data_IF_822877588007
#
_entry.id   IF_822877588007
#
_cell.length_a   1.000
_cell.length_b   1.000
_cell.length_c   1.000
_cell.angle_alpha   90.00
_cell.angle_beta   90.00
_cell.angle_gamma   90.00
#
_symmetry.space_group_name_H-M   'P 1'
#
loop_
_entity.id
_entity.type
_entity.pdbx_description
1 polymer ?
#
# COMPACT_ATOMS: atom_id res chain seq x y z
N UNK A 1 5.91 2.54 13.69
CA UNK A 1 4.93 2.12 12.86
C UNK A 1 5.71 1.69 11.45
N UNK A 2 5.65 0.93 10.81
CA UNK A 2 6.37 0.52 9.49
C UNK A 2 5.27 0.49 8.46
N UNK A 3 5.79 1.08 7.03
CA UNK A 3 4.57 0.38 5.73
C UNK A 3 5.18 -0.01 5.07
N UNK A 4 4.76 -1.45 4.58
CA UNK A 4 5.37 -2.14 3.85
C UNK A 4 4.39 -2.19 2.54
N UNK A 5 4.68 -1.79 1.56
CA UNK A 5 4.10 -1.33 0.27
C UNK A 5 4.68 -2.63 -0.97
N UNK A 6 3.77 -3.41 -1.69
CA UNK A 6 4.03 -4.06 -2.08
C UNK A 6 3.34 -4.30 -3.56
N UNK A 7 3.97 -4.60 -4.97
CA UNK A 7 3.19 -5.15 -6.02
C UNK A 7 2.51 -6.59 -5.76
N UNK A 8 1.56 -6.87 -6.38
CA UNK A 8 0.29 -7.70 -6.53
C UNK A 8 0.02 -8.27 -7.64
N UNK A 9 -0.22 -9.77 -7.92
CA UNK A 9 -1.05 -10.30 -8.69
C UNK A 9 -2.54 -9.69 -8.63
N UNK A 10 -2.95 -9.04 -9.65
CA UNK A 10 -4.40 -7.86 -9.35
C UNK A 10 -5.46 -9.35 -9.92
N UNK A 11 -4.60 -10.36 -10.86
CA UNK A 11 -5.44 -11.71 -11.14
C UNK A 11 -5.93 -12.36 -10.31
N UNK A 12 -4.70 -12.75 -9.57
CA UNK A 12 -4.84 -13.66 -8.02
C UNK A 12 -5.92 -13.24 -7.24
N UNK A 13 -5.31 -11.48 -7.08
CA UNK A 13 -6.50 -10.71 -5.84
C UNK A 13 -7.81 -10.94 -6.16
N UNK A 14 -8.49 -10.65 -7.09
CA UNK A 14 -9.69 -10.75 -7.43
C UNK A 14 -10.33 -11.62 -7.80
N UNK A 15 -9.38 -12.99 -8.20
CA UNK A 15 -10.26 -14.57 -8.33
C UNK A 15 -10.17 -15.43 -7.18
N UNK A 16 -8.81 -14.98 -6.56
CA UNK A 16 -8.92 -16.01 -5.52
C UNK A 16 -8.93 -15.34 -3.84
N UNK A 17 -8.36 -14.26 -3.76
CA UNK A 17 -8.32 -13.92 -2.46
C UNK A 17 -9.29 -12.89 -1.90
N UNK A 18 -9.84 -12.22 -2.61
CA UNK A 18 -11.31 -11.10 -2.74
C UNK A 18 -12.46 -12.23 -2.36
N UNK A 19 -12.75 -13.25 -3.09
CA UNK A 19 -13.69 -14.50 -3.14
C UNK A 19 -13.74 -15.51 -1.63
N UNK A 20 -12.39 -15.78 -1.38
CA UNK A 20 -11.76 -16.38 0.20
C UNK A 20 -12.35 -15.46 1.42
N UNK A 21 -11.87 -14.42 0.85
CA UNK A 21 -11.97 -13.09 2.30
C UNK A 21 -13.26 -13.44 2.17
N UNK A 22 -14.01 -12.90 1.52
CA UNK A 22 -15.96 -12.88 1.72
C UNK A 22 -16.05 -14.31 1.85
N UNK A 23 -16.05 -15.34 1.52
CA UNK A 23 -17.13 -16.44 1.94
C UNK A 23 -16.17 -16.47 3.07
N UNK A 24 -15.12 -16.36 4.11
CA UNK A 24 -14.86 -16.94 4.94
C UNK A 24 -15.17 -16.22 5.93
N UNK A 25 -16.18 -14.99 5.93
CA UNK A 25 -17.21 -14.10 6.75
C UNK A 25 -18.18 -15.23 7.60
N UNK A 26 -18.87 -16.42 6.67
CA UNK A 26 -20.03 -16.93 7.18
C UNK A 26 -19.45 -18.67 6.77
N UNK A 27 -18.61 -19.32 5.98
CA UNK A 27 -18.42 -20.49 5.90
C UNK A 27 -16.60 -20.13 5.67
N UNK A 28 -16.10 -20.04 6.83
CA UNK A 28 -14.65 -20.33 6.41
C UNK A 28 -13.94 -21.66 6.57
N UNK A 29 -14.23 -22.97 6.72
CA UNK A 29 -14.04 -24.03 6.25
C UNK A 29 -14.35 -24.08 4.61
N UNK A 30 -15.41 -24.10 4.51
CA UNK A 30 -15.83 -24.10 2.82
C UNK A 30 -14.82 -22.88 1.82
N UNK A 31 -14.85 -21.64 2.68
CA UNK A 31 -13.79 -20.86 1.89
C UNK A 31 -11.86 -21.54 1.69
N UNK A 32 -11.63 -21.92 2.92
CA UNK A 32 -9.89 -23.00 2.80
C UNK A 32 -10.54 -23.68 1.77
N UNK A 33 -11.56 -24.74 2.03
CA UNK A 33 -11.25 -25.95 0.68
C UNK A 33 -11.50 -25.37 -0.19
N UNK A 34 -12.14 -24.38 -0.89
CA UNK A 34 -12.15 -23.94 -2.04
C UNK A 34 -10.74 -23.16 -2.82
N UNK A 35 -10.48 -22.55 -1.46
CA UNK A 35 -8.78 -21.87 -1.69
C UNK A 35 -7.33 -23.03 -1.74
N UNK A 36 -7.99 -23.83 -1.43
CA UNK A 36 -6.95 -25.18 -1.53
C UNK A 36 -6.87 -25.88 -2.97
N UNK A 37 -8.11 -25.58 -3.39
CA UNK A 37 -8.44 -26.57 -4.96
C UNK A 37 -7.11 -25.76 -6.21
N UNK A 38 -6.87 -24.22 -5.56
CA UNK A 38 -6.64 -23.61 -6.45
C UNK A 38 -4.99 -22.75 -6.00
N UNK A 39 -4.54 -23.52 -5.07
CA UNK A 39 -2.82 -23.06 -4.74
C UNK A 39 -1.60 -24.27 -5.07
N UNK A 40 -1.09 -24.34 -5.78
CA UNK A 40 0.52 -24.57 -5.56
C UNK A 40 1.20 -24.43 -4.69
N UNK A 41 1.60 -23.40 -4.09
CA UNK A 41 2.09 -23.30 -3.40
C UNK A 41 2.12 -24.38 -1.49
N UNK A 42 3.05 -24.93 -1.54
CA UNK A 42 3.09 -25.88 -0.27
C UNK A 42 2.64 -24.98 0.80
N UNK A 43 3.21 -24.09 1.60
CA UNK A 43 3.29 -23.45 2.45
C UNK A 43 1.68 -23.27 2.90
N UNK A 44 1.14 -22.45 2.03
CA UNK A 44 -0.28 -21.82 1.84
C UNK A 44 -0.97 -22.98 2.55
N UNK A 45 -1.00 -23.92 1.18
CA UNK A 45 -1.75 -25.14 1.49
C UNK A 45 -1.52 -25.83 2.86
N UNK A 46 -0.35 -26.33 3.54
CA UNK A 46 -0.18 -26.93 4.67
C UNK A 46 -0.80 -26.06 5.95
N UNK A 47 -0.51 -24.28 5.61
CA UNK A 47 -1.65 -23.43 6.60
C UNK A 47 -3.28 -23.83 6.37
N UNK A 48 -3.81 -23.82 5.09
CA UNK A 48 -5.12 -24.19 4.99
C UNK A 48 -5.76 -25.46 5.45
N UNK A 49 -4.72 -26.79 5.00
CA UNK A 49 -5.19 -28.04 5.98
C UNK A 49 -4.98 -28.13 7.40
N UNK A 50 -3.90 -27.35 7.99
CA UNK A 50 -3.76 -27.07 8.96
C UNK A 50 -4.93 -26.76 9.79
N UNK A 51 -5.56 -25.05 9.49
CA UNK A 51 -6.96 -24.95 9.93
C UNK A 51 -8.14 -26.18 9.65
N UNK A 52 -8.66 -26.00 8.42
CA UNK A 52 -9.08 -27.43 8.09
C UNK A 52 -9.03 -28.86 9.11
N UNK A 53 -8.06 -29.16 9.43
CA UNK A 53 -8.01 -29.99 10.69
C UNK A 53 -8.65 -29.88 11.94
N UNK A 54 -9.10 -28.65 12.04
CA UNK A 54 -9.26 -27.92 13.52
C UNK A 54 -10.31 -27.20 13.24
N UNK A 55 -11.23 -27.09 12.14
CA UNK A 55 -11.93 -25.59 12.15
C UNK A 55 -13.48 -26.66 12.43
N UNK A 56 -14.12 -25.41 13.21
CA UNK A 56 -15.82 -25.90 13.32
C UNK A 56 -16.48 -25.36 12.40
N UNK A 57 -17.90 -25.66 12.02
CA UNK A 57 -18.84 -24.74 11.36
C UNK A 57 -19.40 -23.43 11.91
N UNK A 58 -18.71 -22.30 10.77
CA UNK A 58 -19.07 -21.30 11.16
C UNK A 58 -18.06 -20.16 10.00
N UNK A 59 -18.14 -18.77 10.10
CA UNK A 59 -16.93 -17.75 9.86
C UNK A 59 -15.22 -17.45 10.49
N UNK A 60 -14.92 -16.94 10.41
CA UNK A 60 -13.47 -16.35 10.87
C UNK A 60 -13.43 -16.98 12.54
N UNK A 61 -14.28 -17.03 13.39
CA UNK A 61 -14.60 -17.37 14.85
C UNK A 61 -14.27 -18.66 14.81
N UNK A 62 -14.13 -19.61 13.48
CA UNK A 62 -14.18 -21.09 13.75
C UNK A 62 -12.98 -21.44 13.24
N UNK A 63 -11.82 -20.49 13.20
CA UNK A 63 -10.19 -21.73 12.91
C UNK A 63 -9.71 -20.76 13.54
N UNK A 64 -8.33 -21.15 13.68
CA UNK A 64 -7.39 -21.08 14.76
C UNK A 64 -6.73 -18.99 14.76
N UNK A 65 -6.59 -18.31 14.85
CA UNK A 65 -6.39 -17.19 14.78
C UNK A 65 -4.57 -16.71 13.92
N UNK A 66 -3.76 -17.59 14.59
CA UNK A 66 -2.44 -17.05 14.53
C UNK A 66 -2.15 -17.87 12.96
N UNK A 67 -2.46 -19.27 12.41
CA UNK A 67 -2.63 -19.81 11.26
C UNK A 67 -2.96 -19.37 10.29
N UNK A 68 -4.72 -18.57 10.80
CA UNK A 68 -5.20 -17.47 9.88
C UNK A 68 -4.52 -16.15 9.70
N UNK A 69 -3.97 -15.89 10.43
CA UNK A 69 -2.63 -14.31 10.40
C UNK A 69 -1.97 -14.33 8.79
N UNK A 70 -1.25 -15.60 9.02
CA UNK A 70 -0.02 -15.91 8.60
C UNK A 70 -0.56 -16.36 6.97
N UNK A 71 -2.02 -16.88 6.71
CA UNK A 71 -2.16 -17.58 5.65
C UNK A 71 -2.84 -15.99 5.17
N UNK A 72 -3.28 -15.21 5.74
CA UNK A 72 -4.28 -13.87 5.33
C UNK A 72 -2.77 -12.76 4.70
N UNK A 73 -1.51 -12.95 5.45
CA UNK A 73 -0.21 -12.01 5.18
C UNK A 73 0.17 -12.73 3.95
N UNK A 74 0.29 -13.72 3.84
CA UNK A 74 1.26 -14.28 2.55
C UNK A 74 0.25 -14.25 1.04
N UNK A 75 -1.17 -14.14 1.20
CA UNK A 75 -2.11 -14.55 0.45
C UNK A 75 -2.54 -12.60 -0.19
N UNK A 76 -2.32 -11.90 0.87
CA UNK A 76 -2.30 -10.30 0.33
C UNK A 76 -1.21 -9.85 0.24
N UNK A 77 0.07 -10.42 0.48
CA UNK A 77 1.51 -9.30 0.52
C UNK A 77 2.52 -10.52 -0.43
N UNK A 78 2.30 -11.39 -0.56
CA UNK A 78 3.43 -12.22 -1.38
C UNK A 78 2.85 -11.94 -3.01
N UNK A 79 4.26 -12.42 -3.79
CA UNK A 79 3.92 -12.06 -5.05
C UNK A 79 3.55 -13.39 -5.76
N UNK A 80 2.69 -13.27 -6.48
CA UNK A 80 1.84 -14.73 -6.79
C UNK A 80 1.60 -14.81 -8.70
N UNK A 81 2.04 -16.33 -8.43
CA UNK A 81 2.10 -16.15 -10.19
C UNK A 81 1.14 -17.53 -10.42
N UNK A 82 0.83 -17.95 -11.68
CA UNK A 82 0.03 -18.84 -12.45
C UNK A 82 1.23 -20.14 -12.87
N UNK A 83 0.93 -21.29 -12.16
CA UNK A 83 1.89 -22.53 -12.55
C UNK A 83 0.39 -23.50 -13.05
N UNK A 84 1.40 -24.85 -13.49
CA UNK A 84 0.61 -25.87 -13.61
C UNK A 84 -0.10 -26.60 -12.85
N UNK A 85 0.47 -26.48 -11.55
CA UNK A 85 -0.19 -26.55 -10.33
C UNK A 85 -0.95 -26.00 -9.53
N UNK A 86 -1.40 -25.14 -10.03
CA UNK A 86 -2.34 -23.73 -9.10
C UNK A 86 -1.36 -22.47 -9.14
N UNK A 87 -1.80 -21.64 -8.41
CA UNK A 87 -0.90 -20.52 -7.94
C UNK A 87 -0.12 -20.89 -7.03
N UNK A 88 1.56 -20.38 -7.38
CA UNK A 88 2.26 -20.57 -6.13
C UNK A 88 3.07 -19.02 -5.77
N UNK A 89 3.66 -18.77 -4.78
CA UNK A 89 4.35 -17.54 -5.04
C UNK A 89 5.83 -17.62 -5.33
N UNK A 90 6.15 -16.46 -6.20
CA UNK A 90 6.61 -16.28 -7.10
C UNK A 90 7.88 -15.97 -6.04
N UNK A 91 8.85 -15.91 -6.92
CA UNK A 91 10.27 -15.30 -5.89
C UNK A 91 9.70 -13.79 -5.67
N UNK A 92 11.22 -13.30 -4.97
CA UNK A 92 10.81 -11.89 -4.29
C UNK A 92 11.22 -11.21 -5.26
N UNK A 93 9.91 -10.35 -4.86
CA UNK A 93 9.98 -8.91 -5.24
C UNK A 93 10.12 -7.63 -4.41
N UNK A 94 11.46 -7.13 -4.65
CA UNK A 94 11.37 -5.56 -3.63
C UNK A 94 10.65 -5.10 -3.44
N UNK A 95 9.94 -5.19 -2.06
CA UNK A 95 8.53 -4.09 -1.59
C UNK A 95 9.11 -2.54 -1.22
N UNK A 96 8.66 -1.64 -0.51
CA UNK A 96 9.32 -0.74 0.22
C UNK A 96 9.06 -1.04 1.26
N UNK A 97 10.07 -0.37 2.28
CA UNK A 97 9.76 -0.53 3.98
C UNK A 97 10.05 0.52 4.68
N UNK A 98 9.71 0.99 5.51
CA UNK A 98 9.80 2.35 6.14
C UNK A 98 8.69 2.80 6.59
N UNK A 99 9.01 3.63 8.02
CA UNK A 99 8.55 4.37 8.89
C UNK A 99 7.11 5.44 8.07
N UNK A 100 6.20 4.67 8.63
CA UNK A 100 4.48 4.93 8.29
C UNK A 100 4.30 6.26 7.87
N UNK A 101 4.74 7.40 9.30
CA UNK A 101 4.19 8.48 9.36
C UNK A 101 5.08 9.39 8.35
N UNK A 102 6.54 8.95 7.91
CA UNK A 102 7.73 9.70 6.81
C UNK A 102 6.37 9.15 5.14
N UNK A 103 6.02 8.16 5.29
CA UNK A 103 5.95 7.28 3.89
C UNK A 103 4.47 8.76 3.40
N UNK A 104 3.54 8.45 4.55
CA UNK A 104 2.04 9.39 4.44
C UNK A 104 2.89 10.82 4.44
N UNK A 105 3.38 11.31 5.09
CA UNK A 105 3.88 12.97 5.08
C UNK A 105 4.26 12.92 3.56
N UNK A 106 5.14 11.77 2.70
CA UNK A 106 5.30 12.15 1.34
C UNK A 106 4.46 12.19 0.41
N UNK A 107 3.54 11.41 0.65
CA UNK A 107 2.45 10.57 -0.15
C UNK A 107 1.38 12.43 -0.25
N UNK A 108 0.84 12.16 1.15
CA UNK A 108 0.21 13.49 1.26
C UNK A 108 1.35 15.05 0.64
N UNK A 109 2.34 15.26 0.95
CA UNK A 109 3.07 16.17 -0.05
C UNK A 109 2.52 16.01 -1.74
N UNK A 110 2.72 15.21 -2.16
CA UNK A 110 2.36 15.00 -3.79
C UNK A 110 0.51 14.84 -3.88
N UNK A 111 0.21 14.14 -3.39
CA UNK A 111 -1.32 14.36 -3.27
C UNK A 111 -2.46 15.10 -3.06
N UNK A 112 -1.92 15.80 -1.77
CA UNK A 112 -2.62 17.27 -1.19
C UNK A 112 -2.09 18.34 -1.58
N UNK A 113 -3.26 19.67 -2.54
CA UNK A 113 -2.26 20.61 -2.80
C UNK A 113 -2.39 21.59 -2.03
N UNK A 114 -2.68 21.64 -0.47
CA UNK A 114 -2.75 22.30 0.84
C UNK A 114 -2.35 21.63 1.96
N UNK A 115 -1.54 20.73 1.92
CA UNK A 115 -0.68 20.02 2.73
C UNK A 115 -0.05 20.84 3.25
N UNK A 116 0.39 21.35 4.69
CA UNK A 116 1.41 22.00 5.19
C UNK A 116 2.93 21.67 5.36
N UNK A 117 3.38 20.63 4.30
CA UNK A 117 4.76 20.20 4.41
C UNK A 117 5.69 20.84 5.46
N UNK A 118 5.92 22.25 5.19
CA UNK A 118 6.98 22.94 5.95
C UNK A 118 6.62 23.53 7.13
N UNK A 119 5.25 22.99 7.78
CA UNK A 119 5.22 23.43 9.22
C UNK A 119 4.68 21.85 9.84
N UNK A 120 5.83 21.78 10.32
CA UNK A 120 5.66 20.49 11.17
C UNK A 120 4.36 19.66 12.61
N UNK A 121 4.20 21.08 12.93
CA UNK A 121 2.87 21.21 14.17
C UNK A 121 1.96 21.00 13.05
N UNK A 122 1.67 21.44 11.86
CA UNK A 122 0.31 21.56 11.16
C UNK A 122 0.04 20.28 10.13
N UNK A 123 1.13 20.02 9.69
CA UNK A 123 1.70 18.85 9.05
C UNK A 123 1.09 17.40 9.54
N UNK A 124 1.44 17.33 10.95
CA UNK A 124 1.54 16.62 12.50
C UNK A 124 -0.37 16.10 12.15
N UNK A 125 -0.61 17.24 12.37
CA UNK A 125 -2.57 17.08 12.78
C UNK A 125 -3.05 16.37 11.84
N UNK A 126 -2.86 16.84 10.65
CA UNK A 126 -3.44 16.50 9.04
C UNK A 126 -3.13 14.86 9.26
N UNK A 127 -1.74 14.67 9.43
CA UNK A 127 -1.74 13.01 9.37
C UNK A 127 -2.36 12.11 10.44
N UNK A 128 -2.54 12.49 11.90
CA UNK A 128 -3.12 12.40 12.79
C UNK A 128 -4.44 12.02 12.15
N UNK A 129 -5.55 12.95 11.33
CA UNK A 129 -6.51 13.13 11.06
C UNK A 129 -6.57 11.74 9.98
N UNK A 130 -5.55 11.81 9.21
CA UNK A 130 -5.91 10.73 8.12
C UNK A 130 -5.99 8.92 9.15
N UNK A 131 -5.23 9.51 9.94
CA UNK A 131 -4.95 7.88 10.31
C UNK A 131 -5.76 6.93 11.31
N UNK A 132 -7.00 7.84 11.27
CA UNK A 132 -8.30 7.33 12.36
C UNK A 132 -9.20 7.50 11.12
N UNK A 133 -9.37 8.69 10.22
CA UNK A 133 -10.38 8.77 9.13
C UNK A 133 -9.64 9.11 7.53
N UNK A 134 -9.40 8.05 6.93
CA UNK A 134 -8.53 8.09 5.93
C UNK A 134 -9.61 8.77 4.66
N UNK A 135 -8.82 9.58 3.79
CA UNK A 135 -9.91 10.33 3.05
C UNK A 135 -9.85 9.47 1.49
N UNK A 136 -11.25 9.49 0.79
CA UNK A 136 -11.28 8.61 -0.54
C UNK A 136 -10.23 9.33 -1.30
N UNK A 137 -10.01 8.83 -2.35
CA UNK A 137 -9.27 9.56 -3.74
C UNK A 137 -8.01 10.47 -3.75
N UNK A 138 -7.51 10.08 -2.59
CA UNK A 138 -5.90 10.31 -2.01
C UNK A 138 -4.92 9.95 -2.73
N UNK A 139 -5.47 8.96 -3.76
CA UNK A 139 -4.09 7.91 -4.39
C UNK A 139 -3.30 7.65 -3.24
N UNK A 140 -1.94 7.23 -3.36
CA UNK A 140 -0.78 6.85 -2.30
C UNK A 140 -1.61 7.03 -1.17
N UNK A 141 -1.81 8.22 -0.95
CA UNK A 141 -2.27 8.60 1.02
C UNK A 141 -3.02 7.84 1.17
N UNK A 142 -4.28 7.82 0.60
CA UNK A 142 -5.03 6.86 0.81
C UNK A 142 -4.90 5.52 1.28
N UNK A 143 -4.22 4.82 0.52
CA UNK A 143 -3.81 3.41 0.40
C UNK A 143 -2.50 3.51 1.54
N UNK A 144 -1.84 4.08 1.81
CA UNK A 144 -1.22 4.11 2.92
C UNK A 144 -1.76 4.03 4.14
N UNK A 145 -3.12 4.65 4.08
CA UNK A 145 -3.66 5.16 5.75
C UNK A 145 -4.53 4.25 5.72
N UNK A 146 -4.69 2.99 5.42
CA UNK A 146 -5.30 1.86 4.67
C UNK A 146 -6.92 2.26 4.45
N UNK A 147 -7.36 3.11 3.77
CA UNK A 147 -8.64 3.05 3.05
C UNK A 147 -8.84 1.90 1.92
N UNK A 148 -10.01 1.74 1.90
CA UNK A 148 -10.31 0.50 1.07
C UNK A 148 -10.79 1.25 -0.37
N UNK A 149 -10.38 1.36 -1.28
CA UNK A 149 -10.99 1.65 -2.60
C UNK A 149 -10.61 0.67 -3.55
N UNK A 150 -11.54 -0.29 -4.14
CA UNK A 150 -12.35 -0.37 -4.08
C UNK A 150 -13.18 -0.70 -2.81
N UNK A 151 -14.04 -0.66 -2.31
CA UNK A 151 -15.15 -0.95 -0.99
C UNK A 151 -15.15 -2.29 -1.20
N UNK A 152 -14.35 -3.19 -0.02
CA UNK A 152 -14.57 -4.35 0.33
C UNK A 152 -16.40 -5.17 0.50
N UNK A 153 -16.38 -6.33 0.23
CA UNK A 153 -17.48 -6.71 1.24
C UNK A 153 -17.36 -7.69 2.10
N UNK A 154 -16.32 -7.83 2.57
CA UNK A 154 -16.31 -7.79 4.00
C UNK A 154 -15.37 -6.89 4.77
N UNK A 155 -15.70 -6.60 6.60
CA UNK A 155 -14.68 -6.11 7.21
C UNK A 155 -13.26 -6.54 6.76
N UNK A 156 -12.47 -5.49 6.60
CA UNK A 156 -11.32 -5.76 6.36
C UNK A 156 -10.26 -5.89 7.86
N UNK A 157 -10.55 -5.12 8.35
CA UNK A 157 -10.13 -4.58 10.30
C UNK A 157 -10.14 -6.22 11.18
N UNK A 158 -11.44 -7.06 10.34
CA UNK A 158 -11.44 -8.62 11.04
C UNK A 158 -11.38 -9.53 10.41
N UNK A 159 -10.44 -9.42 9.03
CA UNK A 159 -10.12 -9.75 8.39
C UNK A 159 -8.28 -10.30 8.64
N UNK A 160 -8.04 -9.24 8.74
CA UNK A 160 -6.43 -9.27 9.32
C UNK A 160 -6.40 -7.56 9.98
N UNK A 161 -5.73 -7.60 11.14
CA UNK A 161 -4.99 -6.24 11.36
C UNK A 161 -4.32 -6.62 12.22
N UNK A 162 -3.03 -5.61 12.12
CA UNK A 162 -1.78 -6.05 13.07
C UNK A 162 -1.48 -4.67 14.26
N UNK A 163 -1.84 -3.49 13.84
CA UNK A 163 -2.27 -2.58 15.04
C UNK A 163 -3.63 -2.39 15.77
N UNK A 164 -4.51 -3.21 15.21
CA UNK A 164 -5.86 -3.49 15.69
C UNK A 164 -6.49 -1.89 15.33
N UNK A 165 -5.93 -1.43 13.73
CA UNK A 165 -6.85 -0.30 13.60
C UNK A 165 -7.84 -0.87 12.32
N UNK A 166 -9.29 -0.42 12.51
CA UNK A 166 -10.08 -0.03 11.65
C UNK A 166 -11.19 -0.26 11.52
N UNK A 167 -11.92 0.35 10.54
CA UNK A 167 -13.63 0.61 10.76
C UNK A 167 -14.22 0.09 9.32
N UNK A 168 -15.56 -0.55 9.94
CA UNK A 168 -15.97 -1.04 8.36
C UNK A 168 -17.96 -0.29 8.34
N UNK A 169 -18.09 0.50 7.85
CA UNK A 169 -19.36 1.17 7.69
C UNK A 169 -19.81 0.78 6.32
N UNK A 170 -21.04 -0.24 6.15
CA UNK A 170 -21.38 -0.56 4.76
C UNK A 170 -22.06 0.12 4.22
N UNK A 171 -23.08 1.12 5.17
CA UNK A 171 -23.98 1.95 4.66
C UNK A 171 -23.62 3.41 4.52
N UNK A 172 -21.98 3.93 4.47
CA UNK A 172 -21.40 4.58 3.95
C UNK A 172 -20.18 4.34 3.03
N UNK A 173 -20.78 3.26 2.61
CA UNK A 173 -19.25 2.74 1.71
C UNK A 173 -18.04 3.01 2.01
N UNK A 174 -17.53 2.79 3.53
CA UNK A 174 -16.57 3.21 4.15
C UNK A 174 -15.72 2.06 4.60
N UNK A 175 -14.76 1.56 4.56
CA UNK A 175 -13.71 0.98 5.23
C UNK A 175 -12.17 1.37 5.22
N UNK A 176 -11.47 1.07 6.54
CA UNK A 176 -10.32 1.01 6.38
C UNK A 176 -9.90 0.31 7.51
N UNK A 177 -8.18 -0.33 7.16
CA UNK A 177 -7.93 -1.01 8.18
C UNK A 177 -6.22 -0.79 8.05
N UNK A 178 -5.68 -1.66 8.90
CA UNK A 178 -4.01 -1.42 8.92
C UNK A 178 -3.29 -2.17 7.58
N UNK A 179 -4.55 -2.68 6.89
CA UNK A 179 -4.00 -3.16 4.89
C UNK A 179 -5.25 -2.53 4.49
N UNK A 180 -4.57 -2.03 3.01
CA UNK A 180 -5.39 -2.05 1.68
C UNK A 180 -4.86 -2.42 0.64
N UNK A 181 -5.39 -2.69 -0.15
CA UNK A 181 -5.38 -2.54 -1.76
C UNK A 181 -5.99 -2.18 -2.99
N UNK A 182 -4.81 -1.37 -3.62
CA UNK A 182 -5.39 -0.82 -5.26
C UNK A 182 -5.46 -1.59 -6.69
N UNK A 183 -6.44 -1.87 -7.22
CA UNK A 183 -6.29 -2.75 -8.87
C UNK A 183 -5.49 -2.36 -9.77
N UNK A 184 -5.13 -3.23 -10.32
CA UNK A 184 -3.92 -2.65 -11.64
C UNK A 184 -4.38 -0.98 -12.15
N UNK A 185 -5.67 -1.31 -12.55
CA UNK A 185 -6.29 -0.17 -13.18
C UNK A 185 -6.24 0.91 -12.72
N UNK A 186 -6.67 1.33 -11.35
CA UNK A 186 -6.20 2.20 -9.95
C UNK A 186 -4.64 2.94 -10.24
N UNK A 187 -3.90 1.75 -9.88
CA UNK A 187 -2.76 2.26 -10.12
C UNK A 187 -1.89 2.82 -11.24
N UNK A 188 -2.24 1.94 -12.66
CA UNK A 188 -2.24 2.77 -13.90
C UNK A 188 -2.25 4.16 -13.77
N UNK A 189 -3.61 4.45 -13.91
CA UNK A 189 -4.52 5.75 -13.36
C UNK A 189 -3.62 7.09 -12.19
N UNK A 190 -2.88 5.96 -11.56
CA UNK A 190 -1.87 7.15 -10.20
C UNK A 190 -0.45 7.42 -11.51
N UNK A 191 -0.26 6.44 -12.07
CA UNK A 191 1.13 6.49 -12.70
C UNK A 191 0.83 7.56 -13.91
N UNK A 192 -0.52 7.82 -14.60
CA UNK A 192 -0.52 8.47 -15.70
C UNK A 192 -0.61 9.95 -15.00
N UNK A 193 -1.25 10.23 -14.28
CA UNK A 193 -1.36 11.69 -13.12
C UNK A 193 -0.30 11.87 -12.24
N UNK A 194 0.72 11.33 -12.14
CA UNK A 194 1.98 11.15 -11.10
C UNK A 194 2.78 12.70 -12.39
N UNK A 195 3.27 12.74 -13.11
CA UNK A 195 3.80 13.86 -13.57
C UNK A 195 3.24 15.67 -13.29
N UNK A 196 1.69 15.42 -13.48
CA UNK A 196 1.57 16.29 -13.07
C UNK A 196 1.28 16.76 -12.00
N UNK A 197 1.60 15.79 -10.48
CA UNK A 197 1.41 15.84 -9.04
C UNK A 197 2.85 16.30 -8.88
N UNK A 198 4.04 15.57 -9.55
CA UNK A 198 4.99 16.43 -9.32
C UNK A 198 5.86 17.92 -9.28
N UNK A 199 5.27 17.95 -10.81
CA UNK A 199 5.42 19.10 -11.01
C UNK A 199 4.26 20.37 -10.24
N UNK A 200 3.49 19.94 -9.85
CA UNK A 200 2.23 20.87 -9.01
C UNK A 200 3.55 20.75 -7.63
N UNK A 201 3.39 19.64 -7.47
CA UNK A 201 4.61 20.01 -5.88
C UNK A 201 6.19 20.85 -6.27
N UNK A 202 6.40 20.80 -7.59
CA UNK A 202 7.44 21.71 -7.93
C UNK A 202 6.99 23.44 -7.90
N UNK A 203 6.33 22.94 -8.38
CA UNK A 203 5.27 25.23 -8.64
C UNK A 203 5.01 25.48 -6.92
N UNK A 204 4.76 24.85 -6.20
CA UNK A 204 4.17 24.81 -4.58
C UNK A 204 6.11 25.59 -3.96
N UNK A 205 6.90 24.84 -4.42
CA UNK A 205 8.24 24.72 -3.61
C UNK A 205 9.04 26.31 -4.18
N UNK A 206 8.67 25.84 -5.60
CA UNK A 206 9.04 27.54 -6.16
C UNK A 206 8.20 28.68 -5.68
N UNK A 207 7.07 28.83 -5.68
CA UNK A 207 5.94 29.84 -4.84
C UNK A 207 6.37 29.91 -3.56
N UNK A 208 6.67 28.82 -2.34
CA UNK A 208 6.86 29.25 -1.10
C UNK A 208 8.38 29.49 -0.90
N UNK A 209 9.25 29.26 -1.88
CA UNK A 209 10.61 30.21 -1.65
C UNK A 209 10.65 31.15 -2.36
N UNK A 210 10.05 31.49 -2.88
CA UNK A 210 10.05 33.21 -3.88
C UNK A 210 10.88 33.15 -4.64
N UNK A 211 10.99 31.82 -5.51
CA UNK A 211 11.86 32.31 -6.36
C UNK A 211 11.54 32.23 -7.77
N UNK A 212 12.43 33.18 -8.86
CA UNK A 212 12.21 33.06 -9.82
C UNK A 212 12.47 31.60 -10.40
N UNK A 213 13.08 30.68 -10.17
CA UNK A 213 13.15 29.21 -10.77
C UNK A 213 13.79 28.34 -9.79
N UNK A 214 13.30 27.18 -9.73
CA UNK A 214 14.20 26.48 -8.90
C UNK A 214 15.53 25.71 -9.78
N UNK A 215 16.58 25.86 -9.63
CA UNK A 215 17.83 25.57 -10.31
C UNK A 215 17.89 24.30 -10.69
N UNK A 216 17.90 22.92 -10.07
CA UNK A 216 17.68 21.66 -9.95
C UNK A 216 16.10 20.92 -10.68
N UNK A 217 15.10 21.63 -11.01
CA UNK A 217 13.96 21.13 -11.09
C UNK A 217 13.42 20.44 -11.91
N UNK A 218 14.21 20.22 -13.17
CA UNK A 218 14.35 19.33 -14.18
C UNK A 218 15.31 18.09 -13.99
N UNK A 219 16.28 17.90 -13.12
CA UNK A 219 16.90 16.85 -12.91
C UNK A 219 16.06 16.29 -11.63
N UNK A 220 15.17 16.89 -10.57
CA UNK A 220 14.41 16.35 -9.41
C UNK A 220 13.18 15.80 -10.11
N UNK A 221 12.68 16.60 -11.12
CA UNK A 221 11.46 15.86 -11.72
C UNK A 221 12.09 14.47 -13.08
N UNK A 222 13.19 14.66 -13.27
CA UNK A 222 13.48 13.99 -14.10
C UNK A 222 13.47 12.46 -12.96
N UNK A 223 14.72 12.33 -12.13
CA UNK A 223 14.81 11.59 -10.91
C UNK A 223 13.28 11.21 -10.69
N UNK A 224 12.41 11.35 -9.74
CA UNK A 224 11.00 11.67 -9.73
C UNK A 224 10.26 10.46 -11.19
N UNK A 225 10.11 10.96 -12.05
CA UNK A 225 9.79 10.52 -13.29
C UNK A 225 10.61 9.07 -13.54
N UNK A 226 11.80 8.95 -13.33
CA UNK A 226 12.51 7.60 -13.53
C UNK A 226 13.34 7.76 -15.09
N UNK A 227 13.68 9.22 -15.48
CA UNK A 227 14.23 9.49 -16.26
C UNK A 227 16.11 9.42 -15.99
N UNK A 228 15.93 9.59 -14.79
CA UNK A 228 17.11 9.33 -14.26
C UNK A 228 17.04 8.73 -13.00
N UNK A 229 18.26 7.61 -13.30
CA UNK A 229 18.56 6.48 -12.00
C UNK A 229 18.71 6.40 -10.87
N UNK A 230 19.85 8.12 -10.87
CA UNK A 230 20.61 8.57 -9.42
C UNK A 230 19.60 9.72 -9.40
N UNK A 231 19.36 10.06 -7.61
CA UNK A 231 18.98 11.26 -7.51
C UNK A 231 20.17 12.16 -7.37
N UNK A 232 19.57 13.95 -8.17
CA UNK A 232 20.84 14.51 -8.75
C UNK A 232 21.27 14.85 -7.45
N UNK A 233 22.70 15.24 -7.34
CA UNK A 233 23.63 16.10 -5.77
C UNK A 233 22.92 17.42 -6.03
N UNK A 234 22.41 18.01 -4.72
CA UNK A 234 22.11 19.11 -4.45
C UNK A 234 22.49 20.31 -3.95
N UNK A 235 22.73 21.47 -4.89
CA UNK A 235 24.43 22.49 -4.57
C UNK A 235 24.03 23.49 -3.75
N UNK A 236 23.03 23.46 -2.85
CA UNK A 236 22.40 24.43 -2.04
C UNK A 236 21.89 25.01 -2.11
N UNK A 237 20.60 24.65 -2.97
CA UNK A 237 19.10 25.59 -3.21
C UNK A 237 18.22 24.80 -3.03
N UNK A 238 17.89 23.57 -2.97
CA UNK A 238 16.51 22.78 -3.21
C UNK A 238 16.01 23.13 -1.97
N UNK A 239 16.68 23.52 -0.71
CA UNK A 239 16.93 23.80 0.71
C UNK A 239 15.49 24.73 1.10
N UNK A 240 14.45 24.87 0.25
CA UNK A 240 13.45 25.53 0.79
C UNK A 240 12.81 24.44 1.64
N UNK A 241 12.86 22.59 1.44
CA UNK A 241 12.26 21.82 2.08
C UNK A 241 13.70 21.67 3.59
N UNK A 242 14.12 23.03 3.94
CA UNK A 242 14.76 22.60 5.04
C UNK A 242 15.87 21.32 4.96
N UNK A 243 16.22 20.98 6.12
CA UNK A 243 17.47 20.33 5.94
C UNK A 243 17.28 18.45 5.63
N UNK A 244 15.89 18.18 5.18
CA UNK A 244 15.47 16.94 5.13
C UNK A 244 15.32 16.76 3.28
N UNK A 245 15.39 17.94 2.66
CA UNK A 245 15.53 17.82 1.46
C UNK A 245 15.68 16.82 0.73
N UNK A 246 17.19 16.33 0.74
CA UNK A 246 17.83 15.20 -0.06
C UNK A 246 17.42 13.61 0.60
N UNK A 247 16.91 13.37 2.13
CA UNK A 247 15.93 12.69 2.33
C UNK A 247 14.17 12.34 1.80
N UNK A 248 14.10 13.81 1.55
CA UNK A 248 12.45 13.44 0.80
C UNK A 248 12.48 13.28 -0.59
N UNK A 249 13.58 13.96 -1.57
CA UNK A 249 14.39 13.33 -2.61
C UNK A 249 13.90 12.13 -3.18
N UNK A 250 14.98 11.42 -2.26
CA UNK A 250 15.26 10.06 -2.26
C UNK A 250 14.00 9.15 -2.26
N UNK A 251 13.13 9.50 -0.84
CA UNK A 251 12.35 8.71 -0.34
C UNK A 251 11.00 8.82 -1.49
N UNK A 252 10.70 10.12 -2.45
CA UNK A 252 9.60 10.26 -3.02
C UNK A 252 9.75 9.54 -4.31
N UNK A 253 11.40 9.72 -4.60
CA UNK A 253 11.89 8.92 -5.63
C UNK A 253 11.72 7.21 -5.92
N UNK A 254 11.90 6.79 -4.47
CA UNK A 254 11.41 5.50 -4.34
C UNK A 254 9.96 4.83 -4.63
N UNK A 255 9.19 5.92 -3.86
CA UNK A 255 7.75 5.87 -3.53
C UNK A 255 7.07 5.59 -4.86
N UNK A 256 7.62 7.32 -5.73
CA UNK A 256 7.42 7.08 -7.02
C UNK A 256 7.55 5.70 -8.22
N UNK A 257 8.57 5.22 -7.74
CA UNK A 257 9.26 4.63 -8.91
C UNK A 257 8.58 3.09 -8.37
N UNK A 258 7.65 3.02 -7.13
CA UNK A 258 6.94 1.47 -6.96
C UNK A 258 5.48 1.54 -7.42
N UNK A 259 4.93 3.18 -7.87
CA UNK A 259 3.89 3.15 -8.45
C UNK A 259 3.91 2.47 -10.18
N UNK A 260 5.37 3.47 -10.40
CA UNK A 260 5.47 3.26 -12.22
C UNK A 260 5.69 1.73 -11.87
N UNK A 261 6.99 1.39 -11.25
CA UNK A 261 6.89 -0.31 -12.03
C UNK A 261 5.62 -0.98 -11.79
N UNK A 262 5.09 -0.93 -10.62
CA UNK A 262 3.57 -1.87 -10.45
C UNK A 262 2.93 -1.48 -12.11
N UNK A 263 2.65 -0.52 -12.05
CA UNK A 263 1.52 0.02 -13.63
C UNK A 263 2.39 -0.53 -14.84
N UNK A 264 4.15 -1.16 -15.28
CA UNK A 264 4.77 -1.15 -16.13
C UNK A 264 4.01 -2.56 -16.07
N UNK A 265 4.01 -3.06 -15.03
CA UNK A 265 3.93 -4.90 -15.17
C UNK A 265 2.20 -5.12 -14.43
N UNK A 266 1.40 -4.10 -15.22
CA UNK A 266 -0.05 -4.29 -14.74
C UNK A 266 -0.08 -5.02 -14.04
N UNK A 267 0.62 -4.70 -12.16
CA UNK A 267 0.21 -5.40 -11.01
C UNK A 267 -0.62 -3.83 -10.38
N UNK A 268 -1.56 -4.66 -8.98
CA UNK A 268 -1.92 -3.65 -7.82
C UNK A 268 -1.20 -3.24 -7.16
N UNK A 269 -1.29 -3.25 -6.34
CA UNK A 269 -0.37 -2.47 -5.02
C UNK A 269 -0.99 -2.78 -3.70
N UNK A 270 -0.96 -3.78 -2.44
CA UNK A 270 -1.00 -3.71 -1.48
C UNK A 270 -0.20 -3.09 -0.54
N UNK A 271 -0.76 -2.55 0.73
CA UNK A 271 -0.14 -1.53 1.54
C UNK A 271 -0.55 -2.60 2.94
N UNK A 272 0.66 -2.76 3.94
CA UNK A 272 0.23 -2.95 4.81
C UNK A 272 1.18 -2.40 6.02
N UNK A 273 0.32 -1.61 7.07
CA UNK A 273 1.60 -0.87 8.28
C UNK A 273 1.43 -2.28 9.46
N UNK A 274 2.72 -1.89 10.09
CA UNK A 274 3.15 -3.16 11.05
C UNK A 274 3.38 -2.51 12.30
N UNK A 275 4.07 -3.04 13.25
CA UNK A 275 4.40 -2.76 14.63
C UNK A 275 6.13 -3.07 14.04
N UNK A 276 7.08 -1.86 14.19
CA UNK A 276 8.16 -1.47 13.56
C UNK A 276 8.97 -2.78 13.45
N UNK A 277 9.21 -2.98 12.48
CA UNK A 277 10.91 -3.97 12.07
C UNK A 277 10.99 -5.42 12.43
N UNK A 278 9.76 -6.13 12.73
CA UNK A 278 10.07 -7.33 12.75
C UNK A 278 9.66 -7.91 11.37
N UNK A 279 9.14 -7.09 10.55
CA UNK A 279 9.28 -8.18 9.08
C UNK A 279 10.21 -8.53 8.69
N UNK A 280 10.63 -9.61 8.62
CA UNK A 280 11.10 -10.55 8.12
C UNK A 280 11.23 -10.13 6.15
N UNK A 281 12.56 -9.61 5.96
CA UNK A 281 12.90 -9.29 4.65
C UNK A 281 13.01 -10.47 4.00
#
# INVERSE_FOLDING_TARGET
MDVVLRPINDRFFHEQVLPFLSRAMGDASGALESLLDSLGDGQSRMLCERMLSTALPGGLGSVDADPWADLVDRLAFLSWKESPTGWEVGGDQAGYADAWDEALHLALMLEEPNYPYWDTRSAREVRDGFRFRPLADMGLASLLAGHWDPFPEFPPDRVFSTQGRGEYFPSERFAFADWAWRPARAVAHWQVNLPRKLERLMAREQERMRLPSLPERDEVLGYWLGKQAQPPPLTVAFSGLGPRAAGWMRELGTLTAHIRRAALAKQGLAALVTKGTSVRI
#
